data_IF_545527655903
#
_entry.id   IF_545527655903
#
_cell.length_a   1.000
_cell.length_b   1.000
_cell.length_c   1.000
_cell.angle_alpha   90.00
_cell.angle_beta   90.00
_cell.angle_gamma   90.00
#
_symmetry.space_group_name_H-M   'P 1'
#
loop_
_entity.id
_entity.type
_entity.pdbx_description
1 polymer ?
#
# COMPACT_ATOMS: atom_id res chain seq x y z
N UNK A 1 -6.21 9.51 -8.72
CA UNK A 1 -6.76 8.99 -6.95
C UNK A 1 -5.06 7.92 -7.13
N UNK A 2 -4.91 8.36 -5.40
CA UNK A 2 -3.57 7.52 -4.69
C UNK A 2 -4.05 6.80 -4.53
N UNK A 3 -3.43 5.08 -4.52
CA UNK A 3 -3.62 4.20 -4.05
C UNK A 3 -2.56 3.94 -2.70
N UNK A 4 -3.37 3.46 -1.67
CA UNK A 4 -2.31 3.42 -0.28
C UNK A 4 -2.51 2.16 0.03
N UNK A 5 -1.35 1.33 0.62
CA UNK A 5 -1.44 -0.37 0.97
C UNK A 5 -1.01 -0.01 2.45
N UNK A 6 -1.74 -1.19 3.09
CA UNK A 6 -1.34 -1.32 4.54
C UNK A 6 -0.05 -1.98 4.44
N UNK A 7 0.81 -1.08 5.78
CA UNK A 7 2.17 -1.76 6.16
C UNK A 7 2.24 -2.76 6.45
N UNK A 8 1.35 -3.36 6.87
CA UNK A 8 1.06 -4.72 8.11
C UNK A 8 1.02 -6.39 7.02
N UNK A 9 -0.19 -5.95 5.89
CA UNK A 9 -0.65 -7.16 4.70
C UNK A 9 -0.29 -7.20 3.21
N UNK A 10 0.27 -5.69 2.89
CA UNK A 10 0.53 -5.11 1.63
C UNK A 10 -1.01 -4.86 1.23
N UNK A 11 -2.08 -5.10 1.58
CA UNK A 11 -3.51 -4.79 1.11
C UNK A 11 -3.60 -3.56 0.96
N UNK A 12 -4.56 -3.40 -0.09
CA UNK A 12 -5.27 -1.82 -0.52
C UNK A 12 -6.09 -1.22 0.95
N UNK A 13 -5.51 -0.13 0.72
CA UNK A 13 -6.22 0.46 1.98
C UNK A 13 -7.87 1.55 1.16
N UNK A 14 -8.61 1.21 2.16
CA UNK A 14 -10.24 2.34 1.93
C UNK A 14 -10.06 3.55 2.24
N UNK A 15 -9.71 4.49 1.70
CA UNK A 15 -9.93 5.98 2.04
C UNK A 15 -11.57 6.41 3.11
N UNK A 16 -11.17 6.46 4.32
CA UNK A 16 -12.47 6.80 4.89
C UNK A 16 -12.86 8.10 4.71
N UNK A 17 -13.62 9.09 5.01
CA UNK A 17 -14.49 10.51 5.04
C UNK A 17 -15.01 10.61 6.10
N UNK A 18 -14.62 10.87 7.24
CA UNK A 18 -16.18 11.47 8.24
C UNK A 18 -15.25 12.44 8.93
N UNK A 19 -16.49 12.95 9.64
CA UNK A 19 -16.53 14.56 10.18
C UNK A 19 -15.54 15.29 9.74
N UNK A 20 -15.47 15.50 9.09
CA UNK A 20 -14.42 16.64 8.08
C UNK A 20 -12.80 16.09 8.29
N UNK A 21 -12.26 14.89 8.42
CA UNK A 21 -11.17 14.21 8.58
C UNK A 21 -10.98 13.19 7.51
N UNK A 22 -10.04 12.56 7.02
CA UNK A 22 -9.68 11.55 5.91
C UNK A 22 -9.40 11.07 6.84
N UNK A 23 -9.40 9.27 6.99
CA UNK A 23 -8.68 8.34 7.75
C UNK A 23 -8.48 6.96 6.69
N UNK A 24 -8.07 6.32 6.88
CA UNK A 24 -6.97 4.67 5.93
C UNK A 24 -7.59 3.76 6.85
N UNK A 25 -8.46 3.04 6.13
CA UNK A 25 -8.50 1.95 6.95
C UNK A 25 -8.42 0.70 6.23
N UNK A 26 -7.59 -0.55 6.97
CA UNK A 26 -7.13 -1.78 6.12
C UNK A 26 -8.45 -2.98 6.12
N UNK A 27 -9.39 -3.28 4.92
CA UNK A 27 -10.51 -4.43 5.19
C UNK A 27 -9.91 -5.85 5.37
N UNK A 28 -8.46 -6.07 5.46
CA UNK A 28 -7.74 -7.41 5.83
C UNK A 28 -7.85 -7.65 7.28
N UNK A 29 -6.83 -6.23 7.56
CA UNK A 29 -6.27 -6.72 8.96
C UNK A 29 -7.85 -5.91 9.78
N UNK A 30 -8.45 -5.44 9.48
CA UNK A 30 -9.61 -4.69 9.84
C UNK A 30 -9.75 -3.59 11.21
N UNK A 31 -8.28 -2.73 11.02
CA UNK A 31 -8.18 -1.91 11.73
C UNK A 31 -7.68 -0.34 10.98
N UNK A 32 -7.59 0.65 11.70
CA UNK A 32 -7.21 2.52 11.18
C UNK A 32 -5.72 2.39 10.61
N UNK A 33 -5.24 2.43 9.76
CA UNK A 33 -3.84 2.63 9.48
C UNK A 33 -3.19 4.38 9.43
N UNK A 34 -2.15 4.39 10.13
CA UNK A 34 -2.23 6.12 10.38
C UNK A 34 -1.47 6.29 8.97
N UNK A 35 -1.79 7.66 8.65
CA UNK A 35 -1.11 8.10 7.39
C UNK A 35 0.40 8.55 7.28
N UNK A 36 0.80 7.99 8.63
CA UNK A 36 2.44 8.19 8.56
C UNK A 36 2.93 6.53 8.33
N UNK A 37 2.25 5.96 8.30
CA UNK A 37 3.01 4.57 7.86
C UNK A 37 2.19 3.87 6.67
N UNK A 38 1.08 4.52 6.22
CA UNK A 38 0.62 3.85 4.67
C UNK A 38 1.71 3.65 3.65
N UNK A 39 1.57 2.46 2.95
CA UNK A 39 2.67 2.58 1.75
C UNK A 39 1.76 3.03 0.48
N UNK A 40 2.89 3.63 -0.02
CA UNK A 40 2.41 4.08 -1.55
C UNK A 40 2.91 2.43 -2.59
N UNK A 41 1.96 2.25 -4.05
CA UNK A 41 2.28 1.01 -4.90
C UNK A 41 3.99 1.44 -5.13
N UNK A 42 4.09 2.33 -5.26
CA UNK A 42 5.90 2.51 -4.83
C UNK A 42 6.81 1.40 -4.16
N UNK A 43 6.39 2.09 -2.91
CA UNK A 43 6.59 1.26 -1.60
C UNK A 43 6.85 -0.31 -1.24
N UNK A 44 5.61 0.03 -1.99
CA UNK A 44 5.26 -2.27 -1.38
C UNK A 44 5.89 -2.37 -2.18
N UNK A 45 5.75 -2.24 -3.86
CA UNK A 45 6.27 -2.76 -4.89
C UNK A 45 8.32 -3.02 -4.48
N UNK A 46 8.84 -1.56 -3.92
CA UNK A 46 10.15 -1.92 -3.94
C UNK A 46 10.77 -3.00 -2.63
N UNK A 47 9.51 -2.94 -1.74
CA UNK A 47 9.62 -3.95 -0.44
C UNK A 47 9.56 -5.05 -0.83
N UNK A 48 8.59 -5.55 -1.85
CA UNK A 48 8.96 -6.76 -2.91
C UNK A 48 9.69 -7.16 -3.44
N UNK A 49 10.29 -5.95 -4.43
CA UNK A 49 11.24 -6.13 -5.21
C UNK A 49 12.46 -6.50 -4.58
N UNK A 50 13.05 -7.64 -4.11
CA UNK A 50 14.46 -8.01 -4.27
C UNK A 50 14.47 -8.51 -5.19
N UNK A 51 15.48 -8.10 -6.25
CA UNK A 51 15.58 -8.31 -7.42
C UNK A 51 16.56 -10.11 -7.18
N UNK A 52 15.98 -11.40 -7.87
CA UNK A 52 16.26 -12.27 -8.45
C UNK A 52 15.24 -12.41 -9.07
N UNK A 53 15.23 -11.88 -10.34
CA UNK A 53 15.44 -11.78 -11.70
C UNK A 53 15.80 -11.64 -12.89
N UNK A 54 16.72 -11.24 -13.44
CA UNK A 54 17.18 -10.67 -14.63
C UNK A 54 16.57 -11.29 -15.84
N UNK A 55 15.58 -10.79 -16.17
CA UNK A 55 14.92 -11.05 -17.54
C UNK A 55 15.51 -10.25 -18.49
N UNK A 56 17.03 -10.20 -19.28
CA UNK A 56 17.53 -10.19 -20.25
C UNK A 56 17.09 -11.10 -21.51
N UNK A 57 16.19 -10.88 -22.68
CA UNK A 57 15.77 -11.45 -23.96
C UNK A 57 14.82 -10.49 -24.64
N UNK A 58 15.67 -10.04 -25.54
CA UNK A 58 15.38 -9.68 -26.92
C UNK A 58 14.84 -10.26 -27.52
N UNK A 59 13.58 -9.78 -28.93
CA UNK A 59 13.64 -9.72 -29.98
C UNK A 59 13.43 -8.57 -31.03
#
# INVERSE_FOLDING_TARGET
>A
MEDYYCPDCGDKLERISGCGTVGYMCDTCKHLVSKSKILTKQELEALKESPDHKENGSN
#
